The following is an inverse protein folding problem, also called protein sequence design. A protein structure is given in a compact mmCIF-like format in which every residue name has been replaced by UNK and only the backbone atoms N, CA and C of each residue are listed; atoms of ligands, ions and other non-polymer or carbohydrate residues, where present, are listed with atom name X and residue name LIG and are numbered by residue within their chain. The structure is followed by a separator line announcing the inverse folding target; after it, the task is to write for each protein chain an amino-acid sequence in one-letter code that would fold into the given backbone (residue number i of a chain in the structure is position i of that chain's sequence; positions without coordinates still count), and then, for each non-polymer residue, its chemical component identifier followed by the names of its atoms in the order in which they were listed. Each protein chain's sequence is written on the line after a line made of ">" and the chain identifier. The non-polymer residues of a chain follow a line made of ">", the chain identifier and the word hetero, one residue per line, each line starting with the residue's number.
data_IF_156446555353
#
_entry.id   IF_156446555353
#
_cell.length_a   1.000
_cell.length_b   1.000
_cell.length_c   1.000
_cell.angle_alpha   90.00
_cell.angle_beta   90.00
_cell.angle_gamma   90.00
#
_symmetry.space_group_name_H-M   'P 1'
#
loop_
_entity.id
_entity.type
_entity.pdbx_description
1 polymer ?
#
# COMPACT_ATOMS: atom_id res chain seq x y z
N UNK A 1 54.99 18.78 -5.51
CA UNK A 1 52.90 19.65 -5.13
C UNK A 1 52.44 18.62 -5.05
N UNK A 2 51.52 18.36 -3.69
CA UNK A 2 50.66 17.88 -2.38
C UNK A 2 49.59 18.18 -3.30
N UNK A 3 48.45 17.47 -4.02
CA UNK A 3 47.18 17.57 -3.91
C UNK A 3 46.94 17.37 -3.06
N UNK A 4 46.06 18.50 -2.11
CA UNK A 4 45.13 17.67 -1.19
C UNK A 4 43.34 17.86 -1.38
N UNK A 5 43.32 16.55 -1.30
CA UNK A 5 42.21 16.10 -1.76
C UNK A 5 40.85 17.90 -1.40
N UNK A 6 40.27 17.98 -2.24
CA UNK A 6 39.16 18.57 -2.19
C UNK A 6 38.06 18.30 -1.12
N UNK A 7 37.80 19.17 0.21
CA UNK A 7 36.96 18.42 1.29
C UNK A 7 35.23 18.08 0.71
N UNK A 8 34.97 17.02 0.82
CA UNK A 8 33.59 17.17 0.06
C UNK A 8 32.68 17.37 1.35
N UNK A 9 32.30 18.75 1.39
CA UNK A 9 31.01 19.69 1.72
C UNK A 9 30.15 19.00 1.56
N UNK A 10 30.08 17.17 1.83
CA UNK A 10 28.66 16.65 1.92
C UNK A 10 27.61 17.14 3.14
N UNK A 11 26.52 18.08 2.97
CA UNK A 11 25.56 18.47 3.44
C UNK A 11 24.98 17.29 4.86
N UNK A 12 25.82 17.15 5.74
CA UNK A 12 25.77 16.03 6.61
C UNK A 12 24.09 16.99 7.93
N UNK A 13 23.15 17.04 6.62
CA UNK A 13 21.79 17.03 7.38
C UNK A 13 21.82 16.60 8.72
N UNK A 14 22.26 17.63 10.25
CA UNK A 14 21.82 16.78 11.30
C UNK A 14 21.00 16.00 11.71
N UNK A 15 20.62 14.70 12.23
CA UNK A 15 19.72 13.79 12.44
C UNK A 15 18.62 14.85 13.12
N UNK A 16 18.85 15.69 13.97
CA UNK A 16 17.91 16.10 14.47
C UNK A 16 17.28 17.22 13.03
N UNK A 17 17.36 17.82 12.41
CA UNK A 17 16.88 18.23 11.60
C UNK A 17 16.16 17.65 10.53
N UNK A 18 16.26 16.17 10.00
CA UNK A 18 15.45 15.58 9.68
C UNK A 18 14.22 15.12 10.69
N UNK A 19 14.28 14.54 11.80
CA UNK A 19 13.32 14.43 12.81
C UNK A 19 12.53 15.69 12.79
N UNK A 20 12.81 16.35 12.87
CA UNK A 20 12.07 18.04 12.68
C UNK A 20 11.27 17.71 11.56
N UNK A 21 11.70 17.49 10.82
CA UNK A 21 11.00 17.44 9.34
C UNK A 21 9.97 16.44 9.34
N UNK A 22 10.36 15.33 9.91
CA UNK A 22 9.17 14.30 9.87
C UNK A 22 8.25 14.71 10.79
N UNK A 23 8.61 15.29 11.76
CA UNK A 23 7.27 15.73 12.78
C UNK A 23 6.20 16.55 12.26
N UNK A 24 6.68 17.74 11.73
CA UNK A 24 6.03 19.13 10.82
C UNK A 24 5.51 18.30 9.90
N UNK A 25 5.88 17.59 9.01
CA UNK A 25 5.03 16.74 8.07
C UNK A 25 4.14 15.67 8.46
N UNK A 26 4.04 15.25 9.68
CA UNK A 26 3.07 14.71 9.86
C UNK A 26 2.46 15.42 11.09
N UNK A 27 2.54 16.38 11.53
CA UNK A 27 1.20 17.31 12.02
C UNK A 27 0.37 17.82 10.43
N UNK A 28 1.37 18.17 9.42
CA UNK A 28 0.70 18.55 8.25
C UNK A 28 -0.48 17.91 7.91
N UNK A 29 -0.08 16.66 7.65
CA UNK A 29 -0.94 15.63 7.35
C UNK A 29 -1.89 15.23 7.66
N UNK A 30 -1.44 15.16 9.12
CA UNK A 30 -3.16 14.78 9.95
C UNK A 30 -3.79 15.97 10.05
N UNK A 31 -3.79 17.18 10.02
CA UNK A 31 -4.38 18.29 9.59
C UNK A 31 -5.06 18.10 8.35
N UNK A 32 -4.39 18.01 7.57
CA UNK A 32 -5.01 18.06 5.72
C UNK A 32 -6.01 16.81 6.15
N UNK A 33 -5.68 15.38 6.57
CA UNK A 33 -6.42 14.17 6.66
C UNK A 33 -7.77 14.48 7.26
N UNK A 34 -8.08 14.94 8.53
CA UNK A 34 -8.62 15.19 9.55
C UNK A 34 -10.06 16.63 9.03
N UNK A 35 -9.04 17.38 8.35
CA UNK A 35 -10.13 18.32 7.89
C UNK A 35 -10.42 18.64 6.86
N UNK A 36 -10.25 17.65 5.67
CA UNK A 36 -10.34 16.89 4.47
C UNK A 36 -12.03 17.60 4.71
N UNK A 37 -12.63 18.94 3.37
CA UNK A 37 -14.31 18.63 3.34
C UNK A 37 -15.00 17.19 2.99
N UNK A 38 -16.43 16.98 3.21
CA UNK A 38 -16.53 15.62 2.63
C UNK A 38 -16.93 16.10 1.29
N UNK A 39 -16.82 14.92 0.39
CA UNK A 39 -16.90 14.68 -1.10
C UNK A 39 -15.53 15.36 -1.98
N UNK A 40 -14.43 15.56 -0.71
CA UNK A 40 -13.42 16.21 -1.55
C UNK A 40 -12.79 14.89 -2.45
N UNK A 41 -12.72 13.55 -1.71
CA UNK A 41 -12.35 12.18 -1.83
C UNK A 41 -13.57 11.27 -2.40
N UNK A 42 -13.56 10.13 -3.06
CA UNK A 42 -14.64 9.08 -3.76
C UNK A 42 -15.03 8.87 -2.48
N UNK A 43 -14.60 8.47 -1.30
CA UNK A 43 -14.83 7.87 -0.34
C UNK A 43 -15.88 8.42 1.01
N UNK A 44 -15.08 9.38 1.16
CA UNK A 44 -15.75 10.23 2.63
C UNK A 44 -17.19 10.50 2.36
N UNK A 45 -17.55 10.51 1.67
CA UNK A 45 -19.56 10.42 1.65
C UNK A 45 -19.94 9.28 2.06
N UNK A 46 -19.00 7.81 1.67
CA UNK A 46 -19.53 6.55 1.98
C UNK A 46 -19.32 6.79 3.31
N UNK A 47 -18.33 7.18 4.38
CA UNK A 47 -17.98 7.16 5.74
C UNK A 47 -19.08 7.97 6.68
N UNK A 48 -19.34 8.86 5.89
CA UNK A 48 -20.62 9.77 6.55
C UNK A 48 -21.90 9.12 6.45
N UNK A 49 -22.10 8.60 5.29
CA UNK A 49 -22.91 7.64 5.51
C UNK A 49 -23.26 6.39 6.37
N UNK A 50 -22.39 6.02 6.60
CA UNK A 50 -22.23 4.50 7.39
C UNK A 50 -22.01 4.85 8.98
N UNK A 51 -21.80 6.32 9.47
CA UNK A 51 -21.54 6.76 10.48
C UNK A 51 -23.11 6.86 10.93
N UNK A 52 -23.75 7.69 10.13
CA UNK A 52 -25.13 8.08 9.97
C UNK A 52 -26.02 6.82 10.19
N UNK A 53 -25.76 5.74 9.72
CA UNK A 53 -26.14 4.51 9.83
C UNK A 53 -26.02 3.84 10.71
N UNK A 54 -24.65 3.71 11.56
CA UNK A 54 -24.71 3.47 12.76
C UNK A 54 -25.39 4.01 13.67
N UNK A 55 -25.58 5.08 14.17
CA UNK A 55 -25.89 6.40 14.71
C UNK A 55 -28.11 5.90 14.86
N UNK A 56 -28.39 5.28 13.71
CA UNK A 56 -29.23 5.02 13.64
C UNK A 56 -29.42 2.80 13.78
N UNK A 57 -28.19 2.70 14.43
CA UNK A 57 -28.66 1.04 15.05
C UNK A 57 -27.74 -0.01 13.92
N UNK A 58 -27.39 0.59 12.72
CA UNK A 58 -27.40 0.02 11.79
C UNK A 58 -25.69 -0.42 11.61
N UNK A 59 -25.29 -1.20 11.42
CA UNK A 59 -23.45 -1.53 11.23
C UNK A 59 -23.54 -2.04 9.48
N UNK A 60 -23.67 -0.56 8.40
CA UNK A 60 -23.41 -1.20 7.46
C UNK A 60 -22.01 -1.30 7.04
N UNK A 61 -20.74 -0.43 7.89
CA UNK A 61 -19.59 -1.47 7.81
C UNK A 61 -19.30 -2.07 9.32
N UNK A 62 -19.02 -3.47 9.18
CA UNK A 62 -18.84 -4.58 9.64
C UNK A 62 -17.28 -4.60 10.71
N UNK A 63 -16.71 -3.74 9.92
CA UNK A 63 -15.11 -3.91 10.50
C UNK A 63 -14.83 -3.23 12.10
N UNK A 64 -14.43 -4.52 12.79
CA UNK A 64 -14.41 -4.04 14.53
C UNK A 64 -13.74 -2.54 15.20
N UNK A 65 -12.74 -2.04 14.04
CA UNK A 65 -11.83 -0.90 14.55
C UNK A 65 -12.78 0.49 14.12
N UNK A 66 -13.61 -0.06 13.01
CA UNK A 66 -14.75 1.15 12.17
C UNK A 66 -15.78 1.13 13.30
N UNK A 67 -16.47 -0.01 13.82
CA UNK A 67 -17.21 0.18 14.91
C UNK A 67 -17.12 0.73 16.61
N UNK A 68 -15.81 0.69 16.65
CA UNK A 68 -15.10 1.09 17.68
C UNK A 68 -14.84 2.94 17.61
N UNK A 69 -14.48 3.08 16.50
CA UNK A 69 -14.53 4.40 16.56
C UNK A 69 -15.30 5.31 16.26
N UNK A 70 -16.86 4.75 15.06
CA UNK A 70 -17.59 5.86 15.33
C UNK A 70 -18.50 5.50 16.52
N UNK A 71 -18.13 4.70 17.65
CA UNK A 71 -18.22 4.87 18.80
C UNK A 71 -17.72 5.54 19.93
N UNK A 72 -16.75 5.95 19.46
CA UNK A 72 -15.58 6.88 20.24
C UNK A 72 -16.07 8.29 19.68
N UNK A 73 -16.32 8.38 18.64
CA UNK A 73 -16.85 9.61 17.65
C UNK A 73 -18.09 10.31 18.28
N UNK A 74 -18.77 9.04 18.44
CA UNK A 74 -20.29 9.74 18.88
C UNK A 74 -20.18 10.22 20.55
N UNK A 75 -18.65 9.80 21.36
CA UNK A 75 -18.76 10.23 22.90
C UNK A 75 -18.18 11.25 22.32
N UNK A 76 -16.58 11.65 21.69
CA UNK A 76 -16.12 12.99 22.08
C UNK A 76 -16.19 13.67 20.93
N UNK A 77 -16.64 13.49 19.69
CA UNK A 77 -16.76 14.59 19.00
C UNK A 77 -18.24 14.70 18.50
N UNK A 78 -19.03 14.28 19.45
CA UNK A 78 -20.61 14.39 18.72
C UNK A 78 -21.31 14.25 17.45
N UNK A 79 -20.86 12.75 17.10
CA UNK A 79 -21.32 12.70 15.47
C UNK A 79 -20.52 13.30 14.58
N UNK A 80 -19.41 13.60 14.37
CA UNK A 80 -18.73 14.51 13.46
C UNK A 80 -18.10 13.42 12.70
N UNK A 81 -18.10 13.80 11.30
CA UNK A 81 -17.06 12.83 11.18
C UNK A 81 -16.13 13.27 11.02
N UNK A 82 -15.61 14.71 10.74
CA UNK A 82 -14.12 14.77 11.28
C UNK A 82 -13.42 14.44 12.23
N UNK A 83 -14.00 13.87 13.36
CA UNK A 83 -13.64 12.89 14.16
C UNK A 83 -12.98 11.36 14.11
N UNK A 84 -14.36 11.09 13.36
CA UNK A 84 -13.76 9.91 12.48
C UNK A 84 -12.27 10.23 11.66
N UNK A 85 -12.44 10.82 10.73
CA UNK A 85 -10.87 11.05 10.23
C UNK A 85 -9.94 11.17 10.97
N UNK A 86 -9.87 12.47 12.07
CA UNK A 86 -8.59 12.10 12.94
C UNK A 86 -8.37 10.67 13.52
N UNK A 87 -9.34 10.26 14.05
CA UNK A 87 -8.96 8.70 14.65
C UNK A 87 -8.33 8.24 13.99
N UNK A 88 -8.54 7.75 12.88
CA UNK A 88 -7.91 7.08 11.92
C UNK A 88 -6.34 7.84 11.18
N UNK A 89 -6.57 9.27 11.06
CA UNK A 89 -5.18 9.96 10.94
C UNK A 89 -4.15 10.04 12.20
N UNK A 90 -4.83 9.65 12.80
CA UNK A 90 -3.73 9.60 14.51
C UNK A 90 -3.47 8.69 14.26
N UNK A 91 -3.42 7.35 13.79
CA UNK A 91 -3.10 5.80 13.55
C UNK A 91 -2.23 5.60 12.38
N UNK A 92 -2.98 5.97 11.01
CA UNK A 92 -1.95 5.78 10.04
C UNK A 92 -0.81 6.66 10.04
N UNK A 93 -0.89 7.86 9.74
CA UNK A 93 0.23 8.84 9.94
C UNK A 93 1.58 8.79 10.94
N UNK A 94 1.39 8.87 12.14
CA UNK A 94 2.18 8.20 13.08
C UNK A 94 2.82 7.20 12.79
N UNK A 95 1.85 6.49 12.40
CA UNK A 95 3.27 4.97 12.34
C UNK A 95 4.02 4.88 10.69
N UNK A 96 3.96 5.08 9.88
CA UNK A 96 3.96 5.54 8.77
C UNK A 96 5.12 6.23 8.52
N UNK A 97 4.73 7.13 9.33
CA UNK A 97 6.11 8.34 9.82
C UNK A 97 7.50 7.66 10.21
N UNK A 98 6.96 6.73 11.35
CA UNK A 98 8.32 6.39 12.51
C UNK A 98 8.73 5.32 12.02
N UNK A 99 7.91 4.55 11.45
CA UNK A 99 8.26 3.46 10.51
C UNK A 99 9.46 3.77 9.13
N UNK A 100 8.83 4.72 8.46
CA UNK A 100 9.39 4.93 7.13
C UNK A 100 10.70 5.88 7.87
N UNK A 101 11.00 6.68 9.07
CA UNK A 101 12.25 7.16 9.73
C UNK A 101 13.02 5.77 10.35
N UNK A 102 12.64 5.08 11.22
CA UNK A 102 13.36 4.07 11.72
C UNK A 102 14.12 2.99 10.88
N UNK A 103 13.22 2.43 9.61
CA UNK A 103 13.43 1.35 8.89
C UNK A 103 13.74 1.52 7.73
N UNK A 104 13.41 2.45 7.00
CA UNK A 104 13.97 2.54 5.93
C UNK A 104 15.51 2.64 5.62
N UNK A 105 15.90 1.93 4.48
CA UNK A 105 17.45 2.20 3.96
C UNK A 105 17.29 3.87 3.65
N UNK A 106 16.96 4.71 3.14
CA UNK A 106 16.37 6.05 2.64
C UNK A 106 15.30 7.26 2.85
N UNK A 107 15.08 7.29 4.44
CA UNK A 107 13.88 8.38 4.38
C UNK A 107 13.13 9.07 4.12
N UNK A 108 13.82 9.77 3.62
CA UNK A 108 13.66 11.11 3.06
C UNK A 108 12.51 10.17 1.29
N UNK A 109 13.90 9.52 0.54
CA UNK A 109 13.37 8.74 -0.38
C UNK A 109 11.54 8.35 -0.43
N UNK A 110 11.45 7.63 0.95
CA UNK A 110 10.90 6.84 1.79
C UNK A 110 9.48 7.87 1.45
N UNK A 111 9.64 8.53 2.36
CA UNK A 111 8.54 9.35 2.53
C UNK A 111 8.61 10.22 1.36
N UNK A 112 8.90 10.61 -0.03
CA UNK A 112 8.40 10.46 -0.97
C UNK A 112 7.55 10.02 -1.77
N UNK A 113 8.12 8.79 -1.80
CA UNK A 113 7.61 7.29 -2.44
C UNK A 113 5.74 7.24 -1.35
N UNK A 114 5.89 7.38 -0.37
CA UNK A 114 4.55 7.85 0.79
C UNK A 114 3.65 8.56 0.25
N UNK A 115 4.26 9.57 0.78
CA UNK A 115 3.50 10.95 -0.12
C UNK A 115 2.87 10.76 -1.68
N UNK A 116 3.24 10.57 -2.69
CA UNK A 116 3.34 10.33 -3.73
C UNK A 116 2.20 9.22 -4.07
N UNK A 117 2.41 8.18 -3.50
CA UNK A 117 1.70 7.41 -3.79
C UNK A 117 0.32 6.65 -3.00
N UNK A 118 0.75 7.10 -1.74
CA UNK A 118 -0.42 6.33 -0.32
C UNK A 118 -0.98 7.93 -0.12
N UNK A 119 -0.69 8.89 0.77
CA UNK A 119 -1.00 9.13 1.15
C UNK A 119 -2.44 10.34 0.44
N UNK A 120 -3.07 10.85 0.00
CA UNK A 120 -4.22 11.04 -1.17
C UNK A 120 -5.14 9.57 -1.05
N UNK A 121 -4.04 8.47 -1.27
CA UNK A 121 -4.73 7.44 -1.84
C UNK A 121 -5.19 6.37 -0.31
N UNK A 122 -4.11 6.14 0.88
CA UNK A 122 -4.59 5.79 1.56
C UNK A 122 -5.15 6.35 2.99
N UNK A 123 -4.37 7.45 2.95
CA UNK A 123 -5.05 8.33 4.31
C UNK A 123 -6.20 9.52 3.99
N UNK A 124 -6.02 10.09 2.73
CA UNK A 124 -7.24 11.10 2.43
C UNK A 124 -8.22 9.96 2.02
N UNK A 125 -8.47 9.03 0.78
CA UNK A 125 -9.30 8.35 0.65
C UNK A 125 -9.75 7.19 1.23
N UNK A 126 -9.07 6.15 1.35
CA UNK A 126 -9.23 4.75 1.71
C UNK A 126 -8.61 4.89 3.30
N UNK A 127 -9.39 5.62 3.98
CA UNK A 127 -8.77 5.94 5.11
C UNK A 127 -8.87 4.15 6.12
N UNK A 128 -9.75 3.43 6.19
CA UNK A 128 -9.78 2.05 6.65
C UNK A 128 -8.77 0.95 6.29
N UNK A 129 -8.28 1.06 5.25
CA UNK A 129 -7.15 0.32 3.85
C UNK A 129 -5.52 1.21 4.34
N UNK A 130 -5.52 2.42 4.58
CA UNK A 130 -4.66 3.53 4.85
C UNK A 130 -4.22 3.02 6.84
N UNK A 131 -5.13 2.59 7.53
CA UNK A 131 -4.58 2.40 9.15
C UNK A 131 -4.08 0.98 8.50
N UNK A 132 -4.91 -0.01 8.00
CA UNK A 132 -3.99 -1.42 7.70
C UNK A 132 -3.02 -1.31 6.93
N UNK A 133 -2.83 -0.71 5.88
CA UNK A 133 -1.46 -0.81 5.26
C UNK A 133 -0.57 0.33 6.49
N UNK A 134 -0.71 0.97 6.86
CA UNK A 134 0.89 1.17 7.97
C UNK A 134 0.78 0.18 8.98
N UNK A 135 0.23 -0.63 9.75
CA UNK A 135 0.14 -1.85 10.40
C UNK A 135 0.71 -2.79 9.50
N UNK A 136 0.46 -3.03 8.44
CA UNK A 136 0.90 -4.24 7.31
C UNK A 136 3.05 -3.38 7.21
N UNK A 137 2.65 -2.03 7.13
CA UNK A 137 4.23 -1.28 6.51
C UNK A 137 5.19 -1.69 8.15
N UNK A 138 4.50 -1.49 8.71
CA UNK A 138 5.22 -1.85 10.66
C UNK A 138 5.56 -3.06 10.45
N UNK A 139 4.70 -3.95 9.70
CA UNK A 139 5.23 -5.36 10.13
C UNK A 139 6.22 -6.58 8.92
N UNK A 140 6.49 -5.31 8.48
CA UNK A 140 7.63 -5.88 7.05
C UNK A 140 8.72 -6.11 7.79
N UNK A 141 9.27 -5.51 8.79
CA UNK A 141 10.54 -5.82 9.89
C UNK A 141 10.57 -6.64 10.37
N UNK A 142 9.36 -8.10 10.73
CA UNK A 142 9.64 -9.03 11.15
C UNK A 142 9.31 -9.90 10.32
N UNK A 143 8.87 -9.61 9.13
CA UNK A 143 9.33 -11.08 8.12
C UNK A 143 10.80 -10.45 7.82
N UNK A 144 11.35 -9.34 7.52
CA UNK A 144 13.23 -9.49 7.29
C UNK A 144 13.44 -9.92 8.51
N UNK A 145 13.26 -10.08 9.49
CA UNK A 145 14.07 -11.02 11.05
C UNK A 145 13.53 -12.09 11.03
N UNK A 146 12.68 -12.71 10.38
CA UNK A 146 12.07 -14.03 10.45
C UNK A 146 10.79 -14.28 11.54
N UNK A 147 10.52 -13.25 12.53
CA UNK A 147 9.98 -12.88 13.57
C UNK A 147 8.12 -13.60 12.58
N UNK A 148 7.67 -14.38 12.18
CA UNK A 148 6.80 -14.95 12.38
C UNK A 148 5.68 -14.42 13.05
N UNK A 149 5.99 -14.85 14.57
CA UNK A 149 4.82 -14.41 15.12
C UNK A 149 4.21 -13.39 15.29
N UNK A 150 5.25 -11.91 15.60
CA UNK A 150 5.14 -10.70 15.72
C UNK A 150 4.55 -10.05 14.09
N UNK A 151 4.68 -10.70 13.29
CA UNK A 151 4.13 -10.39 11.78
C UNK A 151 2.46 -11.03 12.15
N UNK A 152 2.27 -11.95 12.70
CA UNK A 152 1.11 -12.54 12.04
C UNK A 152 -0.02 -11.70 13.65
N UNK A 153 0.37 -11.68 14.73
CA UNK A 153 0.18 -10.53 15.10
C UNK A 153 -0.56 -9.21 14.74
N UNK A 154 0.47 -8.46 14.28
CA UNK A 154 0.25 -7.74 13.30
C UNK A 154 -0.67 -7.45 11.96
N UNK A 155 -0.64 -8.72 11.28
CA UNK A 155 -1.48 -8.50 10.39
C UNK A 155 -3.11 -8.76 11.37
N UNK A 156 -3.08 -9.72 12.47
CA UNK A 156 -4.17 -9.77 12.95
C UNK A 156 -4.76 -8.35 13.14
N UNK A 157 -4.31 -7.26 13.43
CA UNK A 157 -4.63 -6.09 14.23
C UNK A 157 -4.83 -5.58 12.73
N UNK A 158 -4.15 -5.38 11.71
CA UNK A 158 -4.21 -4.57 10.32
C UNK A 158 -5.89 -5.26 9.80
N UNK A 159 -6.25 -6.64 9.88
CA UNK A 159 -7.28 -7.59 9.70
C UNK A 159 -8.22 -6.64 10.66
N UNK A 160 -8.38 -6.03 11.73
CA UNK A 160 -9.51 -5.60 12.69
C UNK A 160 -9.70 -4.37 11.52
N UNK A 161 -8.73 -3.15 11.26
CA UNK A 161 -9.01 -2.23 10.35
C UNK A 161 -9.33 -2.60 9.11
N UNK A 162 -9.49 -3.22 8.70
CA UNK A 162 -9.66 -4.09 7.00
C UNK A 162 -9.32 -5.23 6.61
N UNK A 163 -11.02 -5.55 7.30
CA UNK A 163 -10.94 -7.62 6.82
C UNK A 163 -10.45 -8.02 5.21
N UNK A 164 -9.85 -7.13 4.21
CA UNK A 164 -9.42 -7.84 3.49
C UNK A 164 -7.44 -8.09 3.47
N UNK A 165 -7.06 -7.25 4.59
CA UNK A 165 -5.77 -7.04 4.98
C UNK A 165 -4.84 -8.67 5.15
N UNK A 166 -6.25 -9.70 5.65
CA UNK A 166 -6.10 -11.35 5.90
C UNK A 166 -4.76 -12.01 5.05
N UNK A 167 -5.13 -11.29 3.35
CA UNK A 167 -4.66 -11.67 2.39
C UNK A 167 -3.27 -11.48 2.68
N UNK A 168 -2.52 -10.75 3.84
CA UNK A 168 -0.77 -10.33 4.02
C UNK A 168 -0.64 -11.68 4.76
N UNK A 169 -1.33 -12.37 5.54
CA UNK A 169 -1.04 -13.68 6.37
C UNK A 169 -0.41 -14.76 5.03
N UNK A 170 -0.12 -14.76 3.74
CA UNK A 170 0.20 -15.67 2.70
C UNK A 170 1.67 -15.07 3.06
N UNK A 171 2.05 -13.97 3.02
CA UNK A 171 3.46 -13.37 3.09
C UNK A 171 4.18 -13.89 4.37
N UNK A 172 3.48 -15.09 5.33
CA UNK A 172 4.32 -15.63 6.31
C UNK A 172 4.93 -16.67 6.02
N UNK A 173 4.72 -17.23 4.72
CA UNK A 173 5.84 -18.23 3.89
C UNK A 173 7.01 -17.79 3.14
N UNK A 174 7.11 -16.45 3.25
CA UNK A 174 8.26 -15.87 2.76
C UNK A 174 9.37 -16.34 3.30
N UNK A 175 10.16 -17.19 3.06
CA UNK A 175 11.66 -17.30 4.07
C UNK A 175 12.16 -16.00 3.65
N UNK A 176 13.37 -15.57 4.42
CA UNK A 176 14.35 -14.28 4.87
C UNK A 176 15.79 -14.85 3.88
N UNK A 177 16.00 -15.98 4.44
CA UNK A 177 17.31 -16.60 3.93
C UNK A 177 17.62 -16.98 2.53
N UNK A 178 17.27 -17.43 1.72
CA UNK A 178 17.23 -17.42 -0.07
C UNK A 178 16.16 -17.13 -1.04
N UNK A 179 16.31 -16.45 -1.91
CA UNK A 179 15.56 -16.67 -3.15
C UNK A 179 15.52 -17.84 -3.99
N UNK A 180 14.42 -18.41 -4.15
CA UNK A 180 13.72 -19.19 -5.01
C UNK A 180 14.12 -18.37 -6.39
N UNK A 181 14.91 -18.07 -6.75
CA UNK A 181 14.87 -16.68 -7.93
C UNK A 181 14.34 -17.11 -8.98
N UNK A 182 13.98 -18.53 -9.19
CA UNK A 182 13.31 -18.95 -10.49
C UNK A 182 11.55 -18.93 -9.93
N UNK A 183 11.23 -19.27 -8.97
CA UNK A 183 10.07 -19.04 -8.55
C UNK A 183 9.67 -17.76 -9.23
N UNK A 184 10.30 -16.85 -8.13
CA UNK A 184 9.74 -15.38 -7.49
C UNK A 184 9.37 -14.62 -8.96
N UNK A 185 10.52 -14.70 -9.78
CA UNK A 185 11.05 -14.04 -11.24
C UNK A 185 10.02 -14.53 -11.99
N UNK A 186 9.39 -15.88 -12.28
CA UNK A 186 8.68 -16.40 -12.95
C UNK A 186 7.40 -16.34 -12.72
N UNK A 187 6.95 -16.29 -11.72
CA UNK A 187 5.49 -16.10 -11.01
C UNK A 187 4.83 -15.44 -11.60
N UNK A 188 5.49 -13.95 -11.66
CA UNK A 188 4.56 -13.15 -12.45
C UNK A 188 3.74 -13.18 -13.90
N UNK A 189 5.24 -13.58 -14.61
CA UNK A 189 5.03 -13.82 -16.11
C UNK A 189 4.10 -14.86 -16.44
N UNK A 190 4.33 -16.25 -15.37
CA UNK A 190 3.67 -17.05 -15.90
C UNK A 190 1.94 -17.02 -15.49
N UNK A 191 1.68 -16.18 -14.71
CA UNK A 191 0.59 -16.24 -14.40
C UNK A 191 -0.34 -15.12 -15.42
N UNK A 192 0.91 -13.72 -16.21
CA UNK A 192 0.35 -13.22 -16.86
C UNK A 192 0.40 -13.42 -18.39
N UNK A 193 1.30 -14.33 -18.31
CA UNK A 193 0.65 -15.21 -19.72
C UNK A 193 -0.81 -16.17 -19.71
N UNK A 194 -0.95 -16.89 -18.75
CA UNK A 194 -1.87 -17.41 -18.50
C UNK A 194 -3.49 -16.87 -17.95
N UNK A 195 -3.06 -15.73 -18.33
CA UNK A 195 -4.66 -14.72 -18.02
C UNK A 195 -5.00 -13.98 -19.66
N UNK A 196 -3.62 -14.00 -20.07
CA UNK A 196 -3.96 -13.50 -21.18
C UNK A 196 -4.27 -14.58 -22.80
N UNK A 197 -4.38 -15.98 -22.49
CA UNK A 197 -4.09 -17.46 -22.84
C UNK A 197 -5.76 -17.70 -22.60
N UNK A 198 -6.24 -17.34 -21.41
CA UNK A 198 -7.55 -17.67 -21.01
C UNK A 198 -8.76 -16.75 -20.59
N UNK A 199 -9.72 -17.17 -21.19
CA UNK A 199 -10.73 -16.44 -21.42
C UNK A 199 -11.57 -15.97 -20.22
N UNK A 200 -11.56 -17.47 -19.62
CA UNK A 200 -12.83 -17.63 -18.65
C UNK A 200 -11.90 -17.51 -16.74
N UNK A 201 -11.30 -16.63 -17.05
CA UNK A 201 -10.33 -16.50 -15.84
C UNK A 201 -11.30 -15.90 -14.04
N UNK A 202 -12.20 -15.38 -14.26
CA UNK A 202 -13.32 -15.34 -13.57
C UNK A 202 -14.07 -16.28 -12.83
N UNK A 203 -14.23 -17.13 -13.60
CA UNK A 203 -15.12 -18.87 -13.35
C UNK A 203 -14.44 -19.39 -12.36
N UNK A 204 -12.63 -19.54 -12.87
CA UNK A 204 -11.74 -20.06 -12.24
C UNK A 204 -11.89 -19.64 -10.40
N UNK A 205 -11.86 -18.59 -10.51
CA UNK A 205 -12.03 -17.47 -9.10
C UNK A 205 -13.32 -17.58 -8.29
N UNK A 206 -14.04 -17.39 -8.74
CA UNK A 206 -15.29 -18.53 -7.98
C UNK A 206 -15.18 -19.67 -7.90
N UNK A 207 -14.93 -20.72 -8.46
CA UNK A 207 -14.64 -22.38 -8.52
C UNK A 207 -13.76 -22.26 -6.87
N UNK A 208 -12.79 -21.05 -7.21
CA UNK A 208 -11.63 -20.91 -5.86
C UNK A 208 -12.49 -20.47 -4.92
N UNK A 209 -13.35 -19.67 -5.16
CA UNK A 209 -13.95 -19.33 -3.83
C UNK A 209 -14.96 -20.13 -3.15
N UNK A 210 -15.48 -20.72 -4.05
CA UNK A 210 -16.82 -22.11 -3.23
C UNK A 210 -16.42 -23.22 -2.80
N UNK A 211 -14.79 -22.95 -2.68
CA UNK A 211 -13.77 -23.91 -2.06
C UNK A 211 -13.99 -23.65 -0.58
N UNK A 212 -13.80 -22.24 -0.47
CA UNK A 212 -13.62 -21.85 1.08
C UNK A 212 -14.68 -22.00 1.70
N UNK A 213 -14.42 -22.79 3.22
CA UNK A 213 -15.74 -22.45 4.24
C UNK A 213 -16.74 -21.50 4.19
N UNK A 214 -18.30 -21.54 4.60
CA UNK A 214 -19.14 -20.96 4.54
C UNK A 214 -18.51 -20.08 5.79
N UNK A 215 -19.15 -18.55 6.25
CA UNK A 215 -19.69 -17.67 5.10
C UNK A 215 -18.51 -17.10 4.47
N UNK A 216 -17.13 -17.06 4.23
CA UNK A 216 -16.51 -16.75 3.57
C UNK A 216 -16.44 -16.93 1.88
N UNK A 217 -16.75 -18.20 1.47
CA UNK A 217 -16.88 -18.48 0.07
C UNK A 217 -17.52 -18.18 -0.78
N UNK A 218 -19.22 -18.69 0.20
CA UNK A 218 -20.70 -18.21 -1.22
C UNK A 218 -20.00 -16.40 -0.77
N UNK A 219 -19.73 -15.61 0.12
CA UNK A 219 -19.68 -14.09 0.11
C UNK A 219 -18.82 -13.72 -1.04
N UNK A 220 -17.39 -13.79 -1.07
CA UNK A 220 -16.52 -13.52 -2.20
C UNK A 220 -17.03 -14.26 -3.34
N UNK A 221 -17.55 -15.17 -3.80
CA UNK A 221 -18.18 -15.76 -4.97
C UNK A 221 -19.29 -14.95 -5.45
N UNK A 222 -19.92 -14.56 -4.47
CA UNK A 222 -21.23 -13.87 -4.73
C UNK A 222 -20.93 -12.30 -5.24
N UNK A 223 -20.00 -11.99 -4.45
CA UNK A 223 -19.53 -10.48 -5.01
C UNK A 223 -18.73 -10.61 -6.43
N UNK A 224 -18.07 -11.22 -6.65
CA UNK A 224 -17.91 -11.47 -8.35
C UNK A 224 -18.73 -11.37 -9.24
N UNK A 225 -19.67 -12.76 -8.59
CA UNK A 225 -20.83 -12.36 -9.74
C UNK A 225 -21.92 -11.19 -9.40
N UNK A 226 -21.92 -10.55 -8.54
CA UNK A 226 -22.66 -8.82 -9.10
C UNK A 226 -21.82 -7.90 -9.43
N UNK A 227 -20.70 -8.12 -9.04
CA UNK A 227 -19.69 -7.09 -10.06
C UNK A 227 -19.98 -7.84 -11.66
N UNK A 228 -19.98 -8.51 -12.04
CA UNK A 228 -20.45 -9.40 -13.20
C UNK A 228 -21.80 -8.60 -13.91
N UNK A 229 -22.77 -8.85 -13.12
CA UNK A 229 -24.08 -8.86 -13.40
C UNK A 229 -24.25 -7.05 -13.40
N UNK A 230 -23.37 -6.41 -12.97
CA UNK A 230 -23.16 -5.06 -12.91
C UNK A 230 -22.54 -3.95 -14.19
N UNK A 231 -22.16 -5.08 -14.96
CA UNK A 231 -20.99 -4.69 -16.02
C UNK A 231 -20.00 -4.32 -15.48
N UNK A 232 -19.59 -4.61 -14.02
CA UNK A 232 -18.16 -3.90 -13.97
C UNK A 232 -17.17 -4.64 -14.32
N UNK A 233 -17.46 -5.51 -15.23
CA UNK A 233 -15.94 -6.27 -15.95
C UNK A 233 -15.24 -5.54 -16.78
N UNK A 234 -15.21 -4.26 -16.65
CA UNK A 234 -14.37 -3.46 -17.63
C UNK A 234 -13.27 -3.87 -17.65
N UNK A 235 -12.36 -4.01 -18.80
CA UNK A 235 -11.66 -4.67 -18.88
C UNK A 235 -10.21 -4.13 -18.23
N UNK A 236 -9.92 -4.94 -17.19
CA UNK A 236 -8.37 -4.48 -16.24
C UNK A 236 -7.47 -4.65 -17.41
N UNK A 237 -7.35 -3.07 -17.50
CA UNK A 237 -5.86 -2.94 -18.48
C UNK A 237 -4.60 -3.59 -17.59
N UNK A 238 -4.54 -4.48 -18.16
CA UNK A 238 -3.35 -6.27 -17.44
C UNK A 238 -2.04 -5.16 -17.77
N UNK A 239 -1.73 -4.52 -18.65
CA UNK A 239 -0.45 -3.37 -19.03
C UNK A 239 -1.01 -2.23 -18.90
N UNK A 240 -1.69 -1.33 -17.65
CA UNK A 240 -1.48 -0.30 -16.83
C UNK A 240 -0.37 0.35 -17.12
N UNK A 241 -0.34 1.32 -17.35
CA UNK A 241 0.88 2.40 -16.54
C UNK A 241 1.79 1.74 -15.87
N UNK A 242 0.97 1.77 -14.45
CA UNK A 242 1.46 1.51 -13.08
C UNK A 242 2.12 0.21 -13.19
N UNK A 243 1.12 -0.99 -13.48
CA UNK A 243 1.80 -2.21 -13.76
C UNK A 243 2.68 -2.58 -14.18
N UNK A 244 3.21 -1.91 -15.51
CA UNK A 244 4.40 -2.02 -16.47
C UNK A 244 5.70 -1.22 -15.43
N UNK A 245 4.82 0.32 -14.88
CA UNK A 245 6.15 1.03 -14.13
C UNK A 245 6.88 -0.20 -12.93
N UNK A 246 5.80 -0.88 -12.59
CA UNK A 246 6.10 -1.38 -11.25
C UNK A 246 7.15 -2.95 -11.63
N UNK A 247 6.71 -3.57 -13.08
CA UNK A 247 7.18 -4.18 -13.72
C UNK A 247 8.80 -4.13 -13.83
N UNK A 248 9.00 -3.14 -14.37
CA UNK A 248 10.27 -2.25 -14.75
C UNK A 248 10.85 -2.24 -13.48
N UNK A 249 10.81 -1.80 -12.19
CA UNK A 249 11.17 -1.73 -11.43
C UNK A 249 11.44 -2.91 -10.24
N UNK A 250 10.70 -3.66 -10.60
CA UNK A 250 10.93 -5.40 -9.89
C UNK A 250 12.12 -5.95 -10.98
N UNK A 251 12.18 -5.94 -12.37
CA UNK A 251 12.94 -6.31 -13.34
C UNK A 251 14.41 -6.00 -12.66
N UNK A 252 14.76 -4.57 -12.67
CA UNK A 252 15.33 -4.24 -12.37
C UNK A 252 16.41 -4.05 -10.58
N UNK A 253 14.90 -4.45 -9.52
CA UNK A 253 15.72 -5.01 -8.85
C UNK A 253 15.86 -6.84 -9.00
N UNK A 254 15.17 -7.46 -9.66
CA UNK A 254 15.88 -8.87 -10.14
C UNK A 254 17.58 -8.84 -10.66
N UNK A 255 17.84 -7.85 -11.28
CA UNK A 255 19.25 -7.52 -12.23
C UNK A 255 20.13 -6.98 -10.80
N UNK A 256 19.25 -6.35 -10.09
CA UNK A 256 20.82 -5.93 -8.72
C UNK A 256 21.50 -7.39 -8.12
N UNK A 257 19.90 -8.38 -8.19
CA UNK A 257 20.35 -9.46 -7.39
C UNK A 257 21.18 -10.33 -7.78
N UNK A 258 21.19 -10.38 -9.19
CA UNK A 258 21.98 -11.44 -9.82
C UNK A 258 23.59 -10.75 -9.40
N UNK A 259 23.60 -9.45 -9.88
CA UNK A 259 25.24 -8.85 -9.85
C UNK A 259 25.62 -8.64 -8.27
N UNK A 260 24.78 -9.78 -7.38
CA UNK A 260 25.26 -9.02 -5.93
C UNK A 260 25.67 -10.51 -5.04
N UNK A 261 26.98 -10.44 -4.99
CA UNK A 261 27.78 -11.96 -3.93
C UNK A 261 26.45 -11.98 -3.27
N UNK A 262 26.08 -11.60 -1.94
CA UNK A 262 25.57 -12.12 -1.12
C UNK A 262 24.15 -11.25 -1.07
N UNK A 263 22.51 -11.17 -1.56
CA UNK A 263 22.16 -9.98 -0.97
C UNK A 263 21.29 -10.05 0.19
N UNK A 264 21.04 -8.81 1.19
CA UNK A 264 20.55 -9.03 2.14
C UNK A 264 19.28 -9.61 2.45
N UNK A 265 18.75 -9.69 3.68
CA UNK A 265 17.17 -10.23 3.76
C UNK A 265 16.24 -9.28 3.55
N UNK A 266 16.82 -7.74 3.88
CA UNK A 266 15.72 -6.94 2.90
C UNK A 266 15.61 -7.14 1.73
N UNK A 267 16.63 -7.05 1.16
CA UNK A 267 16.58 -7.47 -0.63
C UNK A 267 15.56 -8.87 -0.68
N UNK A 268 15.66 -9.97 -0.26
CA UNK A 268 15.02 -10.92 -0.37
C UNK A 268 13.59 -10.56 -0.20
N UNK A 269 13.01 -10.18 0.91
CA UNK A 269 11.94 -9.89 0.94
C UNK A 269 11.07 -8.87 0.69
N UNK A 270 11.86 -7.99 0.00
CA UNK A 270 10.94 -6.99 -1.01
C UNK A 270 11.20 -7.09 -2.04
N UNK A 271 12.26 -8.30 -2.69
CA UNK A 271 12.06 -8.45 -3.79
C UNK A 271 10.76 -9.39 -3.92
N UNK A 272 10.41 -10.24 -3.28
CA UNK A 272 9.51 -11.54 -2.77
C UNK A 272 8.23 -10.85 -2.73
N UNK A 273 7.86 -9.67 -2.10
CA UNK A 273 6.80 -9.11 -1.59
C UNK A 273 6.09 -8.76 -3.24
N UNK A 274 7.25 -8.30 -4.16
CA UNK A 274 6.82 -7.24 -5.11
C UNK A 274 6.61 -8.63 -6.00
N UNK A 275 6.85 -9.75 -6.19
CA UNK A 275 6.82 -10.74 -7.27
C UNK A 275 5.20 -11.22 -6.83
N UNK A 276 5.17 -11.47 -5.45
CA UNK A 276 3.85 -11.98 -4.94
C UNK A 276 2.68 -10.32 -5.47
N UNK A 277 3.19 -9.26 -5.38
CA UNK A 277 2.13 -8.11 -5.52
C UNK A 277 1.80 -8.45 -6.86
N UNK A 278 2.62 -8.35 -7.88
CA UNK A 278 2.26 -8.76 -9.54
C UNK A 278 1.79 -9.59 -9.90
N UNK A 279 2.06 -10.95 -8.70
CA UNK A 279 1.56 -12.30 -9.36
C UNK A 279 -0.32 -12.39 -8.87
N UNK A 280 -0.23 -11.67 -7.68
CA UNK A 280 -1.74 -11.42 -7.01
C UNK A 280 -2.36 -10.68 -7.94
N UNK A 281 -1.67 -9.52 -8.58
CA UNK A 281 -2.81 -8.71 -9.45
C UNK A 281 -2.69 -9.18 -10.35
N UNK A 282 -1.59 -9.95 -11.53
CA UNK A 282 -2.65 -10.87 -12.63
C UNK A 282 -3.16 -11.77 -12.39
N UNK A 283 -3.80 -12.15 -11.32
CA UNK A 283 -3.96 -13.55 -11.02
C UNK A 283 -5.83 -12.93 -10.88
N UNK A 284 -6.01 -11.99 -10.42
CA UNK A 284 -6.87 -11.30 -10.21
C UNK A 284 -7.50 -10.24 -11.24
N UNK A 285 -6.66 -10.13 -12.08
CA UNK A 285 -7.12 -9.19 -13.49
C UNK A 285 -8.41 -9.46 -13.90
N UNK A 286 -9.17 -10.73 -14.15
CA UNK A 286 -10.16 -10.63 -14.19
C UNK A 286 -11.39 -10.21 -13.49
N UNK A 287 -10.98 -9.62 -12.59
CA UNK A 287 -11.56 -8.86 -11.25
C UNK A 287 -11.07 -7.53 -10.56
N UNK A 288 -11.91 -6.37 -11.88
CA UNK A 288 -10.93 -5.43 -11.55
C UNK A 288 -10.20 -4.41 -9.78
N UNK A 289 -11.69 -4.55 -9.18
CA UNK A 289 -12.05 -4.22 -8.30
C UNK A 289 -10.80 -5.04 -7.26
N UNK A 290 -10.89 -6.49 -7.36
CA UNK A 290 -10.06 -7.40 -6.47
C UNK A 290 -8.59 -6.92 -6.97
N UNK A 291 -8.08 -6.92 -8.15
CA UNK A 291 -6.79 -6.44 -8.40
C UNK A 291 -6.08 -5.53 -8.14
N UNK A 292 -6.92 -4.17 -8.26
CA UNK A 292 -6.06 -2.85 -7.61
C UNK A 292 -6.54 -2.67 -6.29
N UNK A 293 -7.23 -3.33 -5.53
CA UNK A 293 -6.86 -3.02 -4.15
C UNK A 293 -6.40 -4.53 -3.25
N UNK A 294 -5.91 -5.29 -3.92
CA UNK A 294 -4.88 -6.20 -3.40
C UNK A 294 -3.69 -5.59 -3.75
N UNK A 295 -3.17 -4.98 -5.05
CA UNK A 295 -2.02 -4.34 -5.44
C UNK A 295 -1.81 -3.22 -4.72
N UNK A 296 -2.64 -2.44 -4.16
CA UNK A 296 -2.64 -1.24 -3.38
C UNK A 296 -2.55 -1.67 -2.64
N UNK A 297 -2.84 -2.38 -1.49
CA UNK A 297 -2.18 -2.86 0.15
C UNK A 297 -1.44 -3.40 -0.39
N UNK A 298 -0.79 -4.53 -0.89
CA UNK A 298 0.54 -5.48 -1.50
C UNK A 298 1.85 -4.04 -1.56
N UNK A 299 1.49 -3.30 -2.43
CA UNK A 299 2.29 -1.95 -2.70
C UNK A 299 2.56 -1.07 -1.77
N UNK A 300 1.86 -1.31 -0.59
CA UNK A 300 3.03 -0.22 0.77
C UNK A 300 4.34 -0.86 0.76
N UNK A 301 4.50 -1.84 0.46
CA UNK A 301 6.20 -1.97 0.73
C UNK A 301 6.77 -1.41 -0.35
N UNK A 302 6.40 -1.01 -1.55
CA UNK A 302 7.03 -0.31 -2.47
C UNK A 302 7.72 1.02 -1.90
N UNK A 303 7.10 1.59 -0.50
CA UNK A 303 7.64 2.80 0.44
C UNK A 303 9.09 2.11 0.90
N UNK A 304 9.15 0.97 0.98
CA UNK A 304 10.92 0.40 1.34
C UNK A 304 11.44 -0.14 0.15
N UNK A 305 10.84 -0.47 -0.67
CA UNK A 305 11.79 -1.13 -1.57
C UNK A 305 12.26 -0.32 -2.76
N UNK A 306 11.68 0.17 -3.05
CA UNK A 306 12.44 1.07 -4.46
C UNK A 306 13.30 2.16 -3.83
N UNK A 307 13.44 3.04 -2.41
CA UNK A 307 14.41 3.45 -1.83
C UNK A 307 15.48 2.71 -1.49
N UNK A 308 15.03 1.06 -1.21
CA UNK A 308 16.56 0.40 -1.06
C UNK A 308 17.30 -0.24 -2.44
N UNK A 309 16.36 -0.21 -3.43
CA UNK A 309 16.61 -0.28 -4.39
C UNK A 309 17.36 0.84 -5.29
N UNK A 310 17.23 1.43 -4.86
CA UNK A 310 18.51 2.78 -5.29
C UNK A 310 19.82 2.61 -4.36
N UNK A 311 19.64 2.21 -3.52
CA UNK A 311 21.36 2.44 -2.86
C UNK A 311 21.91 0.97 -3.81
N UNK A 312 20.99 0.21 -4.42
CA UNK A 312 22.08 -1.04 -4.96
C UNK A 312 23.04 -0.88 -6.01
N UNK A 313 22.81 0.39 -6.84
CA UNK A 313 23.23 0.81 -7.70
C UNK A 313 24.61 1.66 -7.66
N UNK A 314 25.62 1.67 -8.14
CA UNK A 314 26.57 2.72 -8.48
C UNK A 314 25.99 4.43 -8.24
N UNK A 315 25.74 4.21 -9.34
CA UNK A 315 24.42 5.62 -9.85
C UNK A 315 23.59 5.34 -9.25
N UNK A 316 23.50 5.23 -7.66
CA UNK A 316 21.90 5.42 -6.99
C UNK A 316 21.57 7.05 -6.78
N UNK A 317 21.99 8.01 -7.24
CA UNK A 317 21.59 9.14 -7.37
C UNK A 317 20.51 9.28 -8.73
N UNK A 318 21.29 8.80 -9.61
CA UNK A 318 20.61 8.93 -11.21
C UNK A 318 19.04 7.86 -10.61
N UNK A 319 19.18 6.37 -10.12
CA UNK A 319 17.83 5.61 -9.81
C UNK A 319 17.17 6.45 -8.48
N UNK A 320 17.57 7.22 -7.72
CA UNK A 320 16.64 8.01 -7.29
C UNK A 320 15.63 8.93 -7.91
N UNK A 321 16.27 9.39 -8.88
CA UNK A 321 15.90 10.51 -9.45
C UNK A 321 14.77 9.96 -10.20
N UNK A 322 15.29 8.65 -11.17
CA UNK A 322 14.01 7.64 -12.02
C UNK A 322 13.01 7.91 -11.13
N UNK A 323 13.16 7.40 -10.08
CA UNK A 323 12.08 6.87 -9.07
C UNK A 323 11.26 8.29 -8.37
N UNK A 324 11.38 9.48 -8.20
CA UNK A 324 11.36 10.72 -7.60
C UNK A 324 10.46 10.82 -9.10
N UNK A 325 10.81 11.01 -10.19
CA UNK A 325 10.11 11.21 -11.33
C UNK A 325 9.03 10.44 -11.70
N UNK A 326 8.70 8.98 -11.27
CA UNK A 326 8.47 8.24 -11.38
C UNK A 326 6.64 8.42 -10.52
N UNK A 327 7.08 8.73 -8.99
CA UNK A 327 6.21 9.48 -8.37
C UNK A 327 5.52 10.14 -8.02
N UNK A 328 5.72 11.36 -9.07
CA UNK A 328 5.28 12.60 -9.10
C UNK A 328 4.59 12.43 -10.86
N UNK A 329 4.94 11.82 -11.36
CA UNK A 329 4.12 11.41 -12.52
C UNK A 329 2.78 9.95 -12.04
N UNK A 330 2.99 9.73 -11.12
CA UNK A 330 1.75 8.06 -10.36
C UNK A 330 1.16 9.69 -10.09
N UNK A 331 1.68 10.55 -8.70
CA UNK A 331 0.86 11.73 -8.08
C UNK A 331 0.01 12.44 -9.15
N UNK A 332 0.28 13.07 -10.11
CA UNK A 332 -0.25 13.92 -10.99
C UNK A 332 -1.81 12.78 -12.07
N UNK A 333 -0.89 11.67 -12.44
CA UNK A 333 -2.02 10.75 -13.45
C UNK A 333 -2.91 9.89 -12.34
N UNK A 334 -2.96 9.63 -11.48
CA UNK A 334 -3.61 8.87 -10.36
C UNK A 334 -4.34 9.46 -9.33
N UNK A 335 -3.06 9.42 -8.51
CA UNK A 335 -3.74 10.09 -7.09
C UNK A 335 -4.61 11.42 -7.07
N UNK A 336 -4.45 12.24 -7.79
CA UNK A 336 -4.68 13.88 -7.81
C UNK A 336 -6.10 13.23 -8.59
N UNK A 337 -6.87 12.57 -9.15
CA UNK A 337 -7.95 12.31 -10.02
C UNK A 337 -8.65 11.54 -9.13
N UNK A 338 -7.86 11.21 -7.57
CA UNK A 338 -9.14 10.79 -6.41
C UNK A 338 -9.25 11.97 -6.29
N UNK A 339 -9.07 13.12 -5.92
CA UNK A 339 -9.77 14.21 -5.28
C UNK A 339 -10.47 14.76 -6.88
N UNK A 340 -12.05 15.57 -5.92
CA UNK A 340 -13.05 16.21 -7.07
C UNK A 340 -12.64 17.38 -6.27
N UNK A 341 -11.56 18.05 -7.19
CA UNK A 341 -11.30 19.71 -6.81
C UNK A 341 -12.51 20.67 -7.34
N UNK A 342 -13.47 20.44 -8.43
CA UNK A 342 -14.53 20.97 -8.64
C UNK A 342 -15.14 21.51 -6.88
N UNK A 343 -14.99 20.90 -6.23
CA UNK A 343 -15.72 20.84 -4.79
C UNK A 343 -15.03 22.33 -4.29
N UNK A 344 -14.15 22.27 -4.48
CA UNK A 344 -12.74 23.51 -3.53
C UNK A 344 -13.25 25.11 -4.51
N UNK A 345 -13.69 25.26 -5.79
CA UNK A 345 -14.25 26.49 -6.37
C UNK A 345 -15.59 27.20 -5.97
N UNK A 346 -16.56 25.88 -5.31
CA UNK A 346 -17.61 26.67 -4.74
C UNK A 346 -17.67 26.79 -3.01
N UNK A 347 -16.63 26.38 -2.47
CA UNK A 347 -16.25 27.29 -0.92
C UNK A 347 -16.03 28.62 -1.22
#
# INVERSE_FOLDING_TARGET
>A
MVIKPRSNDMIIIKKSIVYILFFCLSLIMLMVATFKPVGLDYDSGNYQNALLSFQNGVNDISEPVFIFFAWLDSLIFNNNIHGLFFLYALISVPINMVVIYKYSKSPLLSLIVYTCLYFILHDLTQIRVGAAAAVFLLAIPDLISGNKKKYIIKVFIASMFHFSSVILISLIFLSNKKVNAKFFVFSPMVVLLFTLFTSNTYQILIDIFNFLPAPIGPKAANYVLNLQLLGKFDNVNVFSKITLCTLFFFTLYFYSLLKSDKPTEFDIIYFKIMSVMLTVFYFLSSVPVLASRSFELLGVSLIFSLPALSLRFKQKRLVGLVIIMWCFVYLYVVNLKLLNFEMLGTL
#
